data_IF_340314259226
#
_entry.id   IF_340314259226
#
_cell.length_a   1.000
_cell.length_b   1.000
_cell.length_c   1.000
_cell.angle_alpha   90.00
_cell.angle_beta   90.00
_cell.angle_gamma   90.00
#
_symmetry.space_group_name_H-M   'P 1'
#
loop_
_entity.id
_entity.type
_entity.pdbx_description
1 polymer ?
#
# COMPACT_ATOMS: atom_id res chain seq x y z
N UNK A 1 -16.37 -6.01 -16.63
CA UNK A 1 -16.38 -6.07 -15.06
C UNK A 1 -14.58 -5.55 -14.97
N UNK A 2 -13.87 -6.29 -15.31
CA UNK A 2 -12.06 -5.96 -14.84
C UNK A 2 -11.66 -4.37 -14.86
N UNK A 3 -12.31 -3.53 -15.86
CA UNK A 3 -11.91 -2.27 -16.39
C UNK A 3 -12.37 -1.69 -15.06
N UNK A 4 -13.68 -2.19 -14.33
CA UNK A 4 -14.19 -1.22 -13.28
C UNK A 4 -14.09 -1.42 -12.41
N UNK A 5 -13.18 -3.11 -11.57
CA UNK A 5 -12.31 -3.36 -10.77
C UNK A 5 -10.94 -2.70 -10.44
N UNK A 6 -10.52 -2.37 -11.66
CA UNK A 6 -9.05 -1.64 -11.59
C UNK A 6 -8.78 -0.27 -11.54
N UNK A 7 -10.22 0.63 -12.47
CA UNK A 7 -10.40 1.65 -11.67
C UNK A 7 -10.56 2.01 -10.40
N UNK A 8 -11.15 1.06 -9.86
CA UNK A 8 -11.36 1.03 -8.06
C UNK A 8 -10.26 0.51 -7.54
N UNK A 9 -9.46 -0.10 -8.02
CA UNK A 9 -8.08 -0.88 -7.48
C UNK A 9 -7.33 0.70 -7.20
N UNK A 10 -6.75 0.97 -8.36
CA UNK A 10 -6.11 2.01 -8.56
C UNK A 10 -6.53 3.91 -7.98
N UNK A 11 -8.01 4.17 -8.46
CA UNK A 11 -8.67 4.90 -7.59
C UNK A 11 -8.83 5.08 -6.28
N UNK A 12 -9.13 3.99 -5.46
CA UNK A 12 -8.62 3.87 -3.85
C UNK A 12 -7.37 4.69 -3.51
N UNK A 13 -6.62 4.21 -4.48
CA UNK A 13 -4.62 5.09 -4.03
C UNK A 13 -4.93 6.21 -3.83
N UNK A 14 -6.00 7.29 -4.55
CA UNK A 14 -5.99 8.59 -4.22
C UNK A 14 -7.56 9.17 -3.28
N UNK A 15 -8.63 7.96 -3.39
CA UNK A 15 -9.35 8.36 -2.24
C UNK A 15 -8.89 8.30 -0.30
N UNK A 16 -8.02 7.37 -0.60
CA UNK A 16 -7.13 7.14 0.77
C UNK A 16 -6.16 8.48 1.23
N UNK A 17 -5.96 8.57 -0.03
CA UNK A 17 -5.05 10.45 0.02
C UNK A 17 -5.55 10.80 0.72
N UNK A 18 -6.69 11.55 -0.08
CA UNK A 18 -7.62 12.66 0.24
C UNK A 18 -8.61 12.53 1.39
N UNK A 19 -8.82 11.38 1.90
CA UNK A 19 -9.27 10.66 2.78
C UNK A 19 -8.28 11.23 4.43
N UNK A 20 -7.25 10.78 4.09
CA UNK A 20 -6.24 10.94 5.03
C UNK A 20 -6.02 12.93 5.19
N UNK A 21 -6.05 13.19 4.63
CA UNK A 21 -6.35 14.58 4.36
C UNK A 21 -7.14 15.15 5.41
N UNK A 22 -8.36 14.34 5.02
CA UNK A 22 -9.69 15.37 5.51
C UNK A 22 -9.85 14.47 7.14
N UNK A 23 -9.12 13.36 7.10
CA UNK A 23 -8.96 12.80 8.50
C UNK A 23 -8.10 13.47 9.42
N UNK A 24 -7.36 14.29 8.98
CA UNK A 24 -6.39 15.00 9.82
C UNK A 24 -6.99 16.25 10.35
N UNK A 25 -7.63 16.96 9.01
CA UNK A 25 -8.56 18.07 9.41
C UNK A 25 -10.03 18.32 10.04
N UNK A 26 -9.96 16.76 11.10
CA UNK A 26 -11.20 16.55 11.78
C UNK A 26 -12.68 15.98 11.24
N UNK A 27 -12.73 16.02 9.88
CA UNK A 27 -13.80 15.56 8.81
C UNK A 27 -14.09 13.94 8.39
N UNK A 28 -14.59 13.84 9.65
CA UNK A 28 -14.32 12.25 10.13
C UNK A 28 -16.03 11.46 9.31
N UNK A 29 -16.94 11.93 9.67
CA UNK A 29 -17.86 11.62 9.12
C UNK A 29 -17.85 11.85 7.28
N UNK A 30 -17.51 13.31 6.69
CA UNK A 30 -17.13 12.92 5.27
C UNK A 30 -16.38 11.79 4.75
N UNK A 31 -15.13 11.24 5.14
CA UNK A 31 -14.52 10.21 4.89
C UNK A 31 -14.93 9.06 5.09
N UNK A 32 -15.94 8.77 5.69
CA UNK A 32 -16.86 7.56 5.64
C UNK A 32 -17.79 7.24 4.36
N UNK A 33 -18.80 8.51 3.78
CA UNK A 33 -19.35 8.49 2.87
C UNK A 33 -18.87 7.74 1.70
N UNK A 34 -17.56 8.72 1.87
CA UNK A 34 -16.53 8.45 0.59
C UNK A 34 -16.16 7.11 0.42
N UNK A 35 -15.56 6.24 1.64
CA UNK A 35 -15.70 4.94 1.28
C UNK A 35 -16.83 4.19 1.49
N UNK A 36 -17.68 4.55 1.93
CA UNK A 36 -19.32 3.36 1.90
C UNK A 36 -19.85 3.66 0.17
N UNK A 37 -19.48 4.70 -0.51
CA UNK A 37 -19.85 5.22 -2.03
C UNK A 37 -18.76 3.76 -2.89
N UNK A 38 -17.24 4.14 -2.24
CA UNK A 38 -16.79 3.01 -2.98
C UNK A 38 -16.72 1.66 -2.77
N UNK A 39 -16.99 1.41 -1.50
CA UNK A 39 -17.55 -0.15 -1.16
C UNK A 39 -18.74 -0.44 -1.93
N UNK A 40 -19.82 0.33 -2.20
CA UNK A 40 -20.83 0.23 -2.91
C UNK A 40 -19.88 -0.28 -4.72
N UNK A 41 -19.25 0.79 -4.74
CA UNK A 41 -18.22 0.25 -6.39
C UNK A 41 -18.14 -0.28 -6.62
N UNK A 42 -17.19 -1.14 -5.39
CA UNK A 42 -16.17 -2.48 -5.22
C UNK A 42 -17.59 -4.05 -5.26
N UNK A 43 -18.52 -3.96 -4.66
CA UNK A 43 -19.71 -5.05 -5.02
C UNK A 43 -20.09 -5.44 -6.01
N UNK A 44 -19.98 -4.41 -7.18
CA UNK A 44 -20.48 -4.48 -8.64
C UNK A 44 -19.90 -5.41 -9.27
N UNK A 45 -18.26 -5.37 -9.55
CA UNK A 45 -17.01 -6.10 -9.89
C UNK A 45 -17.19 -7.34 -8.81
N UNK A 46 -17.40 -7.78 -8.16
CA UNK A 46 -17.37 -8.81 -6.78
C UNK A 46 -18.66 -9.76 -7.31
N UNK A 47 -19.86 -8.73 -7.61
CA UNK A 47 -20.73 -10.05 -7.69
C UNK A 47 -21.11 -10.07 -9.20
N UNK A 48 -20.77 -9.33 -9.86
CA UNK A 48 -21.04 -9.60 -11.58
C UNK A 48 -20.05 -9.94 -12.54
N UNK A 49 -18.96 -10.16 -12.14
CA UNK A 49 -17.66 -10.70 -12.87
C UNK A 49 -17.78 -12.10 -13.39
N UNK A 50 -18.21 -12.40 -14.47
CA UNK A 50 -17.78 -13.46 -15.48
C UNK A 50 -17.12 -14.21 -14.46
N UNK A 51 -17.85 -16.18 -14.55
CA UNK A 51 -17.02 -16.86 -13.84
C UNK A 51 -16.35 -18.11 -15.02
N UNK A 52 -16.12 -17.01 -16.45
CA UNK A 52 -14.92 -17.89 -17.12
C UNK A 52 -13.57 -17.48 -16.81
N UNK A 53 -12.69 -18.43 -17.32
CA UNK A 53 -10.84 -18.73 -16.51
C UNK A 53 -10.38 -17.29 -16.66
N UNK A 54 -10.43 -16.82 -17.68
CA UNK A 54 -10.07 -15.19 -18.12
C UNK A 54 -10.24 -14.51 -17.48
N UNK A 55 -11.63 -14.00 -17.43
CA UNK A 55 -12.26 -13.36 -16.50
C UNK A 55 -11.56 -13.44 -15.24
N UNK A 56 -11.89 -14.31 -14.45
CA UNK A 56 -11.13 -14.84 -13.62
C UNK A 56 -10.06 -14.62 -12.86
N UNK A 57 -9.47 -15.12 -13.97
CA UNK A 57 -7.81 -14.62 -13.90
C UNK A 57 -7.60 -12.83 -13.37
N UNK A 58 -8.16 -12.65 -14.78
CA UNK A 58 -7.79 -10.85 -14.86
C UNK A 58 -8.18 -10.72 -13.49
N UNK A 59 -9.12 -10.96 -13.21
CA UNK A 59 -10.11 -10.16 -11.40
C UNK A 59 -9.24 -10.54 -10.12
N UNK A 60 -8.55 -11.88 -9.86
CA UNK A 60 -7.56 -12.11 -8.97
C UNK A 60 -6.34 -11.38 -9.00
N UNK A 61 -5.41 -11.30 -10.49
CA UNK A 61 -4.59 -10.69 -10.84
C UNK A 61 -4.92 -9.50 -10.62
N UNK A 62 -5.79 -8.43 -10.58
CA UNK A 62 -5.87 -7.15 -10.26
C UNK A 62 -6.39 -6.99 -9.02
N UNK A 63 -6.76 -7.80 -8.28
CA UNK A 63 -6.94 -7.79 -6.49
C UNK A 63 -5.41 -8.45 -5.62
N UNK A 64 -4.45 -9.56 -6.75
CA UNK A 64 -3.10 -9.23 -6.39
C UNK A 64 -2.19 -7.82 -6.10
N UNK A 65 -2.04 -7.33 -7.13
CA UNK A 65 -1.87 -5.95 -7.49
C UNK A 65 -2.43 -5.16 -6.30
N UNK A 66 -3.48 -5.00 -6.01
CA UNK A 66 -3.98 -4.14 -5.52
C UNK A 66 -3.12 -4.50 -3.64
N UNK A 67 -3.18 -6.07 -3.20
CA UNK A 67 -2.96 -6.26 -2.11
C UNK A 67 -1.34 -6.03 -1.98
N UNK A 68 -0.70 -5.78 -3.18
CA UNK A 68 1.12 -5.66 -3.04
C UNK A 68 1.02 -3.88 -3.23
N UNK A 69 0.03 -3.21 -3.51
CA UNK A 69 -0.08 -1.33 -3.92
C UNK A 69 -0.19 -0.90 -2.33
N UNK A 70 -1.46 -1.75 -1.49
CA UNK A 70 -1.87 -1.76 -0.71
C UNK A 70 -1.78 -1.93 0.72
N UNK A 71 -0.57 -3.02 0.60
CA UNK A 71 0.47 -3.80 1.48
C UNK A 71 1.69 -2.73 1.86
N UNK A 72 2.25 -2.34 0.66
CA UNK A 72 3.27 -1.23 0.44
C UNK A 72 3.08 0.22 1.13
N UNK A 73 2.42 0.99 0.72
CA UNK A 73 1.09 1.62 1.12
C UNK A 73 1.38 1.87 2.79
N UNK A 74 0.39 1.02 3.50
CA UNK A 74 0.84 0.37 4.72
C UNK A 74 1.87 0.88 5.24
N UNK A 75 2.60 -0.21 4.66
CA UNK A 75 4.08 -0.36 5.81
C UNK A 75 5.03 1.55 5.27
N UNK A 76 4.36 2.00 4.62
CA UNK A 76 5.18 3.02 4.07
C UNK A 76 4.73 4.24 5.47
N UNK A 77 3.40 4.17 5.51
CA UNK A 77 2.79 5.18 6.59
C UNK A 77 3.04 4.51 7.86
N UNK A 78 3.02 3.26 8.20
CA UNK A 78 3.66 2.68 9.49
C UNK A 78 4.86 3.06 9.88
N UNK A 79 5.90 2.84 9.04
CA UNK A 79 7.59 3.11 8.81
C UNK A 79 8.07 4.54 8.80
N UNK A 80 7.30 5.73 9.21
CA UNK A 80 7.43 7.06 9.16
C UNK A 80 8.95 7.30 9.61
N UNK A 81 9.95 6.93 9.86
CA UNK A 81 11.38 6.67 10.05
C UNK A 81 12.26 7.33 9.17
N UNK A 82 11.69 6.71 7.99
CA UNK A 82 12.53 7.67 6.68
C UNK A 82 12.46 9.16 6.60
N UNK A 83 10.97 9.16 6.63
CA UNK A 83 10.20 10.61 6.38
C UNK A 83 10.76 12.10 7.84
N UNK A 84 10.18 10.65 8.83
CA UNK A 84 10.92 11.53 10.07
C UNK A 84 12.31 12.16 9.59
N UNK A 85 13.70 11.52 9.36
CA UNK A 85 14.92 11.79 9.70
C UNK A 85 15.00 12.58 8.18
N UNK A 86 14.28 12.96 6.99
CA UNK A 86 13.94 13.60 5.77
C UNK A 86 14.08 15.29 6.68
N UNK A 87 12.63 15.07 7.33
CA UNK A 87 12.28 16.24 8.16
C UNK A 87 13.49 16.87 9.00
N UNK A 88 13.87 16.11 10.20
CA UNK A 88 15.39 16.83 10.69
C UNK A 88 16.43 17.37 10.21
N UNK A 89 16.33 16.55 8.66
CA UNK A 89 17.93 17.43 8.00
C UNK A 89 17.20 18.70 7.77
N UNK A 90 16.41 18.42 6.86
CA UNK A 90 15.35 20.37 6.36
C UNK A 90 15.59 20.93 7.79
N UNK A 91 15.19 20.60 8.49
CA UNK A 91 15.06 21.37 9.85
C UNK A 91 16.76 21.95 10.44
N UNK A 92 17.59 20.79 10.70
CA UNK A 92 18.98 21.12 10.90
C UNK A 92 19.86 21.83 10.65
N UNK A 93 19.82 22.44 8.89
CA UNK A 93 20.82 23.22 8.22
C UNK A 93 20.29 24.62 8.85
N UNK A 94 22.07 25.47 9.29
CA UNK A 94 21.40 26.73 9.63
C UNK A 94 22.13 28.03 8.75
N UNK A 95 20.57 28.07 7.89
CA UNK A 95 20.71 28.84 6.77
C UNK A 95 19.79 30.13 7.62
N UNK A 96 20.06 31.25 7.95
CA UNK A 96 19.79 32.67 8.17
C UNK A 96 18.68 32.77 6.94
N UNK A 97 17.42 32.53 7.41
CA UNK A 97 16.32 33.00 6.59
C UNK A 97 15.78 31.06 5.92
N UNK A 98 15.10 30.59 6.44
CA UNK A 98 14.31 29.46 6.20
C UNK A 98 13.88 30.07 4.57
N UNK A 99 13.88 29.75 3.13
CA UNK A 99 13.57 30.02 1.76
C UNK A 99 11.89 29.36 2.31
N UNK A 100 10.66 30.34 1.69
CA UNK A 100 9.59 30.13 1.60
C UNK A 100 9.15 28.52 1.05
N UNK A 101 9.77 28.42 -0.11
CA UNK A 101 9.90 26.74 -0.48
C UNK A 101 10.41 26.08 -0.03
N UNK A 102 11.47 26.00 1.02
CA UNK A 102 11.95 25.17 2.20
C UNK A 102 11.39 25.00 3.29
N UNK A 103 10.26 26.16 3.50
CA UNK A 103 8.93 25.97 4.46
C UNK A 103 7.56 25.56 4.16
N UNK A 104 7.21 25.43 2.77
CA UNK A 104 6.53 24.81 2.33
C UNK A 104 6.40 23.47 2.39
N UNK A 105 7.88 22.66 1.73
CA UNK A 105 8.25 21.53 1.36
C UNK A 105 8.48 20.63 2.62
N UNK A 106 8.98 21.48 4.15
CA UNK A 106 8.86 21.02 5.27
C UNK A 106 7.20 21.00 6.06
N UNK A 107 6.17 21.94 5.62
CA UNK A 107 4.92 21.60 5.89
C UNK A 107 3.94 20.58 5.40
N UNK A 108 4.38 20.12 4.08
CA UNK A 108 4.20 19.36 3.32
C UNK A 108 4.76 17.85 3.78
N UNK A 109 5.53 17.91 4.20
CA UNK A 109 6.28 16.45 4.46
C UNK A 109 5.63 16.36 6.19
N UNK A 110 4.99 17.09 7.13
CA UNK A 110 4.69 17.02 8.47
C UNK A 110 2.98 16.85 8.29
N UNK A 111 2.32 17.48 7.52
CA UNK A 111 1.02 17.10 6.79
C UNK A 111 1.27 15.42 6.56
N UNK A 112 1.95 15.21 5.72
CA UNK A 112 2.17 13.74 5.45
C UNK A 112 2.30 12.45 6.48
N UNK A 113 2.97 13.50 7.49
CA UNK A 113 3.69 12.66 8.62
C UNK A 113 2.58 12.27 9.52
N UNK A 114 1.87 13.50 9.80
CA UNK A 114 0.28 13.42 10.52
C UNK A 114 -0.39 12.48 9.65
N UNK A 115 -0.87 12.64 8.68
CA UNK A 115 -1.80 11.67 7.97
C UNK A 115 -1.44 10.30 8.05
N UNK A 116 0.12 9.82 8.33
CA UNK A 116 0.65 8.70 7.56
C UNK A 116 0.30 7.53 8.51
N UNK A 117 -0.06 7.48 9.51
CA UNK A 117 -1.28 6.01 10.92
C UNK A 117 -2.34 5.87 10.21
N UNK A 118 -2.61 6.87 9.96
CA UNK A 118 -4.52 6.76 9.50
C UNK A 118 -4.19 6.43 7.79
N UNK A 119 -3.59 6.66 6.69
CA UNK A 119 -3.21 6.53 5.46
C UNK A 119 -2.44 4.82 5.69
N UNK A 120 -1.64 4.49 6.86
CA UNK A 120 -1.19 3.10 7.04
C UNK A 120 -2.89 1.76 7.00
N UNK A 121 -2.72 2.58 8.22
CA UNK A 121 -4.37 1.79 8.91
C UNK A 121 -5.40 0.76 7.78
N UNK A 122 -5.83 2.21 6.84
CA UNK A 122 -6.80 1.60 5.85
C UNK A 122 -6.31 1.30 4.87
N UNK A 123 -5.20 1.34 4.31
CA UNK A 123 -3.88 0.93 3.40
C UNK A 123 -4.34 -0.93 3.75
N UNK A 124 -4.05 -1.51 5.18
CA UNK A 124 -3.78 -2.50 5.22
C UNK A 124 -5.14 -3.04 5.55
N UNK A 125 -6.13 -2.63 6.07
CA UNK A 125 -7.48 -2.94 5.48
C UNK A 125 -8.03 -2.79 4.45
N UNK A 126 -7.67 -1.95 3.39
CA UNK A 126 -8.11 -2.90 1.64
C UNK A 126 -7.70 -4.07 1.47
N UNK A 127 -5.80 -3.87 2.11
CA UNK A 127 -5.07 -4.86 1.73
C UNK A 127 -5.63 -6.32 1.69
N UNK A 128 -5.96 -6.61 3.29
CA UNK A 128 -6.65 -7.51 3.47
C UNK A 128 -8.01 -7.60 3.18
N UNK A 129 -9.44 -6.95 2.77
CA UNK A 129 -10.49 -7.17 1.89
C UNK A 129 -9.80 -7.79 0.80
N UNK A 130 -8.72 -6.88 0.24
CA UNK A 130 -8.23 -7.88 -0.91
C UNK A 130 -8.29 -9.23 -1.32
N UNK A 131 -7.17 -9.72 0.35
CA UNK A 131 -6.95 -10.79 0.23
C UNK A 131 -8.09 -11.75 0.45
N UNK A 132 -9.00 -11.54 1.70
CA UNK A 132 -10.45 -12.02 1.86
C UNK A 132 -11.11 -12.42 0.46
N UNK A 133 -11.11 -11.50 -0.37
CA UNK A 133 -12.11 -11.45 -1.57
C UNK A 133 -11.17 -12.39 -2.30
N UNK A 134 -10.20 -12.39 -2.67
CA UNK A 134 -9.79 -13.39 -3.23
C UNK A 134 -9.81 -14.78 -2.88
N UNK A 135 -9.47 -15.05 -1.81
CA UNK A 135 -9.80 -16.60 -0.97
C UNK A 135 -11.35 -16.87 -0.83
N UNK A 136 -12.33 -16.17 -1.00
CA UNK A 136 -13.39 -16.28 -1.51
C UNK A 136 -13.76 -16.60 -3.06
N UNK A 137 -13.30 -16.15 -4.09
CA UNK A 137 -13.64 -15.74 -5.40
C UNK A 137 -12.74 -17.27 -6.15
N UNK A 138 -11.57 -17.08 -5.65
CA UNK A 138 -10.38 -18.29 -6.23
C UNK A 138 -11.61 -19.38 -7.02
N UNK A 139 -11.44 -19.98 -7.93
CA UNK A 139 -11.71 -21.51 -8.29
C UNK A 139 -10.67 -22.06 -7.91
N UNK A 140 -10.86 -23.23 -7.94
CA UNK A 140 -9.73 -24.22 -7.20
C UNK A 140 -8.59 -24.39 -8.29
N UNK A 141 -8.86 -24.11 -9.25
CA UNK A 141 -7.44 -24.18 -10.59
C UNK A 141 -6.73 -22.91 -10.20
N UNK A 142 -7.50 -21.96 -10.52
CA UNK A 142 -6.18 -20.57 -10.30
C UNK A 142 -6.07 -20.70 -8.51
N UNK A 143 -6.44 -20.70 -7.64
CA UNK A 143 -6.30 -21.01 -6.39
C UNK A 143 -4.86 -21.89 -6.06
N UNK A 144 -4.65 -23.00 -6.85
CA UNK A 144 -3.07 -23.55 -6.74
C UNK A 144 -2.31 -22.60 -7.21
N UNK A 145 -2.61 -22.06 -8.79
CA UNK A 145 -1.72 -20.93 -9.49
C UNK A 145 -1.23 -19.99 -8.51
N UNK A 146 -2.29 -19.38 -7.35
CA UNK A 146 -1.69 -18.27 -6.76
C UNK A 146 -1.10 -18.70 -5.59
N UNK A 147 -1.26 -19.99 -5.15
CA UNK A 147 -0.63 -20.54 -3.74
C UNK A 147 0.99 -20.72 -4.22
N UNK A 148 1.10 -21.29 -5.22
CA UNK A 148 2.37 -21.52 -5.51
C UNK A 148 3.26 -20.42 -5.86
N UNK A 149 2.56 -19.21 -6.29
CA UNK A 149 2.86 -17.63 -6.60
C UNK A 149 3.92 -17.92 -7.58
N UNK A 150 4.15 -16.64 -8.09
CA UNK A 150 4.92 -16.56 -9.09
C UNK A 150 6.30 -15.72 -8.75
N UNK A 151 7.40 -17.03 -9.19
CA UNK A 151 8.62 -16.42 -9.03
C UNK A 151 9.27 -15.10 -9.49
N UNK A 152 8.72 -14.98 -10.22
CA UNK A 152 9.69 -13.65 -11.19
C UNK A 152 8.92 -12.59 -9.83
N UNK A 153 7.68 -12.42 -9.34
CA UNK A 153 7.42 -11.43 -8.17
C UNK A 153 8.13 -11.74 -6.83
N UNK A 154 8.27 -13.06 -6.63
CA UNK A 154 9.49 -13.13 -5.82
C UNK A 154 11.10 -12.41 -5.83
N UNK A 155 11.30 -13.07 -7.06
CA UNK A 155 12.83 -12.04 -7.43
C UNK A 155 12.97 -10.80 -7.69
N UNK A 156 11.54 -10.15 -8.13
CA UNK A 156 11.78 -8.57 -7.96
C UNK A 156 11.37 -8.12 -6.44
N UNK A 157 10.64 -8.54 -5.84
CA UNK A 157 11.33 -8.01 -4.88
C UNK A 157 12.13 -8.35 -3.69
N UNK A 158 13.18 -9.57 -3.53
CA UNK A 158 14.38 -9.64 -3.06
C UNK A 158 15.19 -8.69 -3.45
N UNK A 159 15.10 -8.31 -5.27
CA UNK A 159 15.90 -7.31 -5.94
C UNK A 159 15.52 -5.90 -4.91
N UNK A 160 14.21 -5.58 -5.07
CA UNK A 160 13.87 -4.60 -4.26
C UNK A 160 14.21 -4.37 -3.04
N UNK A 161 14.39 -5.52 -2.19
CA UNK A 161 14.98 -5.50 -1.21
C UNK A 161 16.57 -5.55 -0.94
N UNK A 162 17.27 -5.79 -1.20
CA UNK A 162 18.76 -5.59 -1.94
C UNK A 162 19.20 -4.31 -1.97
N UNK A 163 18.26 -3.35 -2.94
CA UNK A 163 18.47 -2.09 -3.35
C UNK A 163 18.39 -1.03 -1.94
N UNK A 164 17.25 -1.42 -1.54
CA UNK A 164 16.89 -0.69 -0.36
C UNK A 164 17.73 -0.74 0.62
N UNK A 165 18.22 -1.95 1.39
CA UNK A 165 19.16 -2.15 2.04
C UNK A 165 20.86 -1.39 1.38
N UNK A 166 21.26 -1.09 0.01
CA UNK A 166 21.89 -0.76 -0.17
C UNK A 166 21.76 0.60 -0.10
N UNK A 167 20.84 1.46 -0.44
CA UNK A 167 19.89 2.40 0.24
C UNK A 167 20.33 3.02 1.69
N UNK A 168 19.84 1.61 2.56
CA UNK A 168 20.14 2.68 3.79
C UNK A 168 21.31 2.19 4.51
N UNK A 169 22.34 1.41 3.84
CA UNK A 169 23.90 1.89 4.19
C UNK A 169 23.80 2.82 3.87
N UNK A 170 24.25 3.27 2.80
CA UNK A 170 24.73 4.78 2.06
C UNK A 170 23.86 5.89 3.35
N UNK A 171 22.85 6.11 3.36
CA UNK A 171 22.36 6.50 4.36
C UNK A 171 22.81 6.93 5.55
N UNK A 172 22.95 5.66 6.23
CA UNK A 172 23.77 5.62 7.34
C UNK A 172 25.13 5.90 7.82
N UNK A 173 25.87 6.25 6.37
CA UNK A 173 27.17 6.65 6.29
C UNK A 173 26.99 8.13 6.38
N UNK A 174 25.85 8.75 5.41
CA UNK A 174 25.97 10.13 5.45
C UNK A 174 25.45 10.72 6.81
N UNK A 175 24.22 9.76 7.48
CA UNK A 175 23.30 10.84 8.59
C UNK A 175 23.45 9.97 9.71
N UNK A 176 24.49 8.93 10.04
CA UNK A 176 24.68 7.96 11.45
C UNK A 176 23.47 7.49 11.87
N UNK A 177 22.46 7.72 11.17
CA UNK A 177 21.08 7.15 11.58
C UNK A 177 20.45 6.41 10.40
N UNK A 178 20.35 5.14 11.01
CA UNK A 178 19.68 4.02 9.82
C UNK A 178 18.34 4.35 9.58
N UNK A 179 17.65 4.24 8.39
CA UNK A 179 16.27 4.88 8.08
C UNK A 179 15.33 3.45 8.16
N UNK A 180 15.87 1.79 7.83
CA UNK A 180 15.39 1.02 7.48
C UNK A 180 14.75 0.90 6.60
N UNK A 181 14.41 1.39 5.19
CA UNK A 181 13.75 1.64 4.08
C UNK A 181 13.09 -0.03 3.68
N UNK A 182 14.32 -0.72 3.88
CA UNK A 182 14.56 -2.31 3.33
C UNK A 182 13.62 -3.03 4.27
N UNK A 183 12.67 -2.76 5.15
CA UNK A 183 11.63 -2.95 5.90
C UNK A 183 9.88 -3.26 5.45
N UNK A 184 10.56 -2.41 4.08
CA UNK A 184 8.72 -2.19 3.13
C UNK A 184 8.64 -3.81 2.22
N UNK A 185 9.57 -3.81 1.43
CA UNK A 185 9.63 -5.03 0.89
C UNK A 185 9.23 -6.45 1.27
N UNK A 186 10.05 -6.27 2.50
CA UNK A 186 9.77 -7.85 3.46
C UNK A 186 8.62 -7.69 3.93
N UNK A 187 7.78 -6.37 4.48
CA UNK A 187 6.52 -6.52 4.57
C UNK A 187 5.43 -6.97 3.97
N UNK A 188 5.44 -6.43 2.31
CA UNK A 188 4.83 -6.68 1.61
C UNK A 188 4.81 -8.55 1.05
N UNK A 189 6.66 -8.87 1.32
CA UNK A 189 6.73 -10.43 1.35
C UNK A 189 5.85 -10.99 2.15
N UNK A 190 6.06 -10.04 3.47
CA UNK A 190 5.09 -11.20 4.54
C UNK A 190 3.33 -11.45 3.90
N UNK A 191 3.19 -9.93 3.66
CA UNK A 191 1.61 -10.05 3.09
C UNK A 191 1.12 -11.49 2.01
N UNK A 192 1.85 -11.15 1.31
CA UNK A 192 1.89 -12.14 0.10
C UNK A 192 2.33 -13.91 0.62
N UNK A 193 2.94 -14.38 1.69
CA UNK A 193 3.09 -15.34 2.26
C UNK A 193 1.67 -15.61 2.97
N UNK A 194 0.76 -14.60 3.71
CA UNK A 194 0.01 -14.49 4.53
C UNK A 194 -1.83 -14.82 3.67
N UNK A 195 -0.93 -14.24 2.31
CA UNK A 195 -2.36 -14.47 1.04
C UNK A 195 -2.01 -16.22 0.81
N UNK A 196 -1.20 -16.50 0.62
CA UNK A 196 -0.61 -18.02 0.43
C UNK A 196 -1.45 -18.72 1.27
N UNK A 197 -1.13 -18.61 2.79
CA UNK A 197 -2.07 -19.29 3.60
C UNK A 197 -3.36 -19.25 4.08
N UNK A 198 -3.84 -17.97 3.03
CA UNK A 198 -5.32 -18.12 3.12
C UNK A 198 -5.49 -18.86 2.74
N UNK A 199 -5.00 -18.83 0.88
CA UNK A 199 -5.42 -19.38 -0.44
C UNK A 199 -5.08 -21.40 -0.10
N UNK A 200 -4.47 -21.55 1.20
CA UNK A 200 -4.12 -23.11 1.39
C UNK A 200 -5.41 -23.52 2.55
N UNK A 201 -5.84 -22.28 2.82
CA UNK A 201 -6.88 -22.85 4.34
C UNK A 201 -8.23 -23.83 3.50
N UNK A 202 -8.84 -23.03 2.50
CA UNK A 202 -9.87 -23.72 1.83
C UNK A 202 -9.74 -24.35 0.94
N UNK A 203 -8.71 -25.33 0.92
CA UNK A 203 -8.94 -26.69 0.05
C UNK A 203 -9.97 -27.88 0.84
#
# INVERSE_FOLDING_TARGET
MEYLLLVIVFGLYYVVYITSVMYAGGLKLLQLFVYLVVAVLYLIPFFFISNDYNSMQNYLLILNMGVVLYAWMAIKGFWSKPLKLKIEQLTKSPTTAVSENKYEKIEALTITLEASKYKAMISLVISLIFMITMTVKAPPQLRSEFMEGNPMVWVLFFLIFVIYIVIDIVLWIKRKKFAFIAIRPLFVIFCLILLQILLGFNQ
#
